data_IF_151946672435
#
_entry.id   IF_151946672435
#
_cell.length_a   1.000
_cell.length_b   1.000
_cell.length_c   1.000
_cell.angle_alpha   90.00
_cell.angle_beta   90.00
_cell.angle_gamma   90.00
#
_symmetry.space_group_name_H-M   'P 1'
#
loop_
_entity.id
_entity.type
_entity.pdbx_description
1 polymer ?
#
# COMPACT_ATOMS: atom_id res chain seq x y z
N UNK A 1 -64.02 33.97 20.07
CA UNK A 1 -62.28 33.34 19.84
C UNK A 1 -61.62 33.35 20.75
N UNK A 2 -61.80 31.22 20.67
CA UNK A 2 -60.73 30.90 22.02
C UNK A 2 -59.68 30.42 21.14
N UNK A 3 -58.68 30.96 21.67
CA UNK A 3 -56.96 30.98 21.35
C UNK A 3 -56.42 29.53 22.69
N UNK A 4 -56.08 28.37 21.44
CA UNK A 4 -55.90 27.40 21.85
C UNK A 4 -54.47 27.53 22.31
N UNK A 5 -54.46 27.51 23.87
CA UNK A 5 -52.90 27.30 24.59
C UNK A 5 -52.26 25.85 23.68
N UNK A 6 -51.27 25.60 22.62
CA UNK A 6 -50.35 24.94 22.71
C UNK A 6 -49.29 24.87 23.65
N UNK A 7 -50.00 23.35 24.13
CA UNK A 7 -48.56 23.15 25.34
C UNK A 7 -47.38 23.18 25.40
N UNK A 8 -46.97 24.15 25.95
CA UNK A 8 -45.74 24.31 25.74
C UNK A 8 -44.54 22.97 25.50
N UNK A 9 -44.96 22.48 26.24
CA UNK A 9 -43.98 20.45 25.85
C UNK A 9 -43.55 19.93 24.70
N UNK A 10 -44.46 20.19 23.76
CA UNK A 10 -44.86 19.52 22.22
C UNK A 10 -44.06 20.53 21.36
N UNK A 11 -43.96 22.09 21.69
CA UNK A 11 -43.04 23.03 21.00
C UNK A 11 -41.79 22.31 20.93
N UNK A 12 -40.75 22.31 22.49
CA UNK A 12 -39.74 21.78 22.99
C UNK A 12 -39.51 20.27 22.30
N UNK A 13 -40.46 19.35 22.12
CA UNK A 13 -39.82 18.60 21.22
C UNK A 13 -39.60 18.42 19.96
N UNK A 14 -40.55 19.33 19.47
CA UNK A 14 -40.42 19.05 17.87
C UNK A 14 -39.62 20.09 17.61
N UNK A 15 -38.62 21.13 18.22
CA UNK A 15 -37.76 21.99 18.23
C UNK A 15 -36.06 21.01 18.10
N UNK A 16 -36.58 20.31 19.37
CA UNK A 16 -35.04 19.21 19.37
C UNK A 16 -34.99 18.34 18.39
N UNK A 17 -36.33 17.78 18.16
CA UNK A 17 -36.55 16.80 17.15
C UNK A 17 -35.90 17.64 15.59
N UNK A 18 -35.78 18.26 15.12
CA UNK A 18 -35.50 19.63 13.89
C UNK A 18 -34.21 19.78 14.12
N UNK A 19 -33.78 19.82 15.33
CA UNK A 19 -32.05 20.06 15.67
C UNK A 19 -31.67 19.06 15.57
N UNK A 20 -31.91 17.40 16.12
CA UNK A 20 -31.07 16.05 15.44
C UNK A 20 -31.25 16.03 14.58
N UNK A 21 -32.77 16.27 13.68
CA UNK A 21 -32.32 15.94 12.17
C UNK A 21 -30.91 16.36 11.55
N UNK A 22 -31.13 18.02 11.93
CA UNK A 22 -30.21 18.77 11.09
C UNK A 22 -28.75 18.44 11.42
N UNK A 23 -28.39 18.04 12.59
CA UNK A 23 -26.79 17.70 12.85
C UNK A 23 -26.37 16.52 12.30
N UNK A 24 -27.60 15.06 11.79
CA UNK A 24 -27.15 14.43 11.18
C UNK A 24 -26.51 14.11 9.70
N UNK A 25 -26.84 15.48 8.95
CA UNK A 25 -26.74 16.05 7.57
C UNK A 25 -25.36 16.82 7.55
N UNK A 26 -24.67 16.83 8.38
CA UNK A 26 -23.59 17.46 9.16
C UNK A 26 -21.53 16.85 8.89
N UNK A 27 -22.20 15.70 9.28
CA UNK A 27 -21.17 13.78 9.01
C UNK A 27 -21.05 13.75 7.59
N UNK A 28 -20.78 14.85 6.09
CA UNK A 28 -20.62 14.34 5.20
C UNK A 28 -19.60 13.53 4.81
N UNK A 29 -19.94 12.11 5.24
CA UNK A 29 -18.47 11.06 5.85
C UNK A 29 -17.78 11.22 4.19
N UNK A 30 -16.30 11.84 4.30
CA UNK A 30 -15.42 11.88 3.31
C UNK A 30 -15.36 10.42 2.69
N UNK A 31 -16.67 10.82 1.05
CA UNK A 31 -16.87 9.63 0.35
C UNK A 31 -15.59 9.78 -0.87
N UNK A 32 -14.96 8.39 -1.08
CA UNK A 32 -13.92 7.78 -1.62
C UNK A 32 -14.22 7.84 -3.05
N UNK A 33 -14.12 8.99 -3.83
CA UNK A 33 -14.63 8.77 -5.21
C UNK A 33 -13.56 8.35 -5.87
N UNK A 34 -13.90 7.19 -7.04
CA UNK A 34 -13.41 6.67 -7.42
C UNK A 34 -12.45 7.19 -8.45
N UNK A 35 -11.44 6.77 -8.97
CA UNK A 35 -10.30 7.87 -10.02
C UNK A 35 -10.03 8.94 -9.75
N UNK A 36 -10.67 9.63 -8.00
CA UNK A 36 -10.49 10.98 -8.05
C UNK A 36 -9.38 10.46 -6.80
N UNK A 37 -10.34 10.21 -5.79
CA UNK A 37 -9.35 10.27 -4.25
C UNK A 37 -8.46 9.19 -4.28
N UNK A 38 -8.68 8.11 -4.64
CA UNK A 38 -7.52 6.62 -5.08
C UNK A 38 -6.56 6.68 -5.72
N UNK A 39 -6.35 7.78 -6.10
CA UNK A 39 -5.47 8.13 -7.37
C UNK A 39 -3.69 8.25 -6.59
N UNK A 40 -2.81 7.65 -6.97
CA UNK A 40 -1.15 8.02 -6.93
C UNK A 40 -1.10 8.03 -7.87
N UNK A 41 -0.24 9.11 -7.68
CA UNK A 41 0.76 9.59 -9.02
C UNK A 41 2.09 9.52 -9.01
N UNK A 42 2.72 9.24 -9.74
CA UNK A 42 4.39 9.47 -9.90
C UNK A 42 4.61 10.46 -10.61
N UNK A 43 6.09 11.02 -10.08
CA UNK A 43 7.08 11.93 -10.10
C UNK A 43 8.23 11.84 -10.62
N UNK A 44 8.61 12.28 -11.88
CA UNK A 44 9.98 11.98 -12.32
C UNK A 44 11.30 12.74 -11.51
N UNK A 45 12.07 12.40 -11.51
CA UNK A 45 13.29 13.35 -10.58
C UNK A 45 14.59 13.07 -11.78
N UNK A 46 14.44 14.94 -12.04
CA UNK A 46 15.30 15.22 -12.75
C UNK A 46 14.96 14.77 -14.12
N UNK A 47 15.86 14.72 -15.35
CA UNK A 47 15.92 15.10 -16.48
C UNK A 47 16.53 13.18 -16.83
N UNK A 48 15.79 12.09 -16.46
CA UNK A 48 16.97 10.75 -16.95
C UNK A 48 16.33 9.93 -18.54
N UNK A 49 17.31 9.51 -19.03
CA UNK A 49 16.72 8.74 -20.27
C UNK A 49 15.50 7.89 -20.49
N UNK A 50 14.99 7.44 -19.09
CA UNK A 50 13.32 6.91 -19.26
C UNK A 50 12.82 7.56 -18.39
N UNK A 51 11.63 8.08 -18.19
CA UNK A 51 10.85 8.93 -18.24
C UNK A 51 8.77 8.72 -18.00
N UNK A 52 8.19 8.77 -17.25
CA UNK A 52 6.93 8.39 -16.73
C UNK A 52 6.30 9.83 -17.19
N UNK A 53 5.28 10.13 -18.18
CA UNK A 53 4.62 11.26 -18.25
C UNK A 53 3.03 10.56 -17.50
N UNK A 54 2.69 11.60 -16.99
CA UNK A 54 1.42 11.69 -16.29
C UNK A 54 0.91 10.14 -15.66
N UNK A 55 1.56 9.94 -15.45
CA UNK A 55 1.64 8.12 -14.61
C UNK A 55 0.59 8.01 -13.48
N UNK A 56 -0.19 7.30 -13.56
CA UNK A 56 -1.15 7.62 -11.99
C UNK A 56 -1.62 6.37 -12.34
N UNK A 57 -1.63 5.19 -10.89
CA UNK A 57 -2.66 4.16 -10.74
C UNK A 57 -3.41 4.42 -9.56
N UNK A 58 -4.89 3.70 -9.87
CA UNK A 58 -5.82 3.86 -9.16
C UNK A 58 -5.90 2.50 -7.97
N UNK A 59 -5.95 2.79 -6.34
CA UNK A 59 -5.80 2.47 -5.17
C UNK A 59 -6.99 1.24 -4.50
N UNK A 60 -6.95 0.17 -4.50
CA UNK A 60 -8.48 -0.58 -4.58
C UNK A 60 -8.14 -1.84 -3.35
N UNK A 61 -9.32 -2.09 -3.05
CA UNK A 61 -9.53 -3.12 -1.82
C UNK A 61 -9.43 -4.19 -2.46
N UNK A 62 -9.21 -5.40 -2.06
CA UNK A 62 -9.46 -7.07 -2.53
C UNK A 62 -10.97 -7.29 -2.94
N UNK A 63 -11.53 -6.72 -2.72
CA UNK A 63 -12.99 -6.65 -3.83
C UNK A 63 -13.21 -5.63 -4.34
N UNK A 64 -12.26 -5.14 -5.14
CA UNK A 64 -12.46 -4.10 -6.14
C UNK A 64 -13.16 -2.47 -6.20
N UNK A 65 -13.15 -2.06 -4.88
CA UNK A 65 -13.94 -0.95 -3.84
C UNK A 65 -12.85 0.21 -3.77
N UNK A 66 -12.66 1.46 -4.22
CA UNK A 66 -11.78 2.28 -4.07
C UNK A 66 -11.30 2.26 -2.89
N UNK A 67 -10.01 2.56 -2.58
CA UNK A 67 -9.58 2.50 -1.35
C UNK A 67 -8.54 4.17 -1.15
N UNK A 68 -9.19 4.52 0.01
CA UNK A 68 -9.10 5.93 0.35
C UNK A 68 -9.00 5.73 2.13
N UNK A 69 -8.29 6.45 2.54
CA UNK A 69 -7.99 7.11 4.04
C UNK A 69 -8.25 8.58 4.05
N UNK A 70 -9.11 9.24 4.86
CA UNK A 70 -8.95 10.80 4.41
C UNK A 70 -9.29 11.55 3.12
N UNK A 71 -10.38 10.88 1.94
CA UNK A 71 -10.17 11.67 0.77
C UNK A 71 -8.83 11.53 -0.01
N UNK A 72 -7.79 10.76 1.12
CA UNK A 72 -6.35 10.10 0.10
C UNK A 72 -6.46 8.77 -0.38
N UNK A 73 -5.91 8.56 -1.48
CA UNK A 73 -5.37 7.10 -1.96
C UNK A 73 -4.56 6.56 -0.57
N UNK A 74 -5.20 5.36 -0.38
CA UNK A 74 -4.87 4.44 0.23
C UNK A 74 -4.00 3.35 -0.13
N UNK A 75 -3.31 2.73 -0.10
CA UNK A 75 -2.50 1.20 -0.49
C UNK A 75 -3.14 0.25 0.84
N UNK A 76 -4.08 -0.54 0.20
CA UNK A 76 -4.15 -1.42 1.04
C UNK A 76 -3.64 -3.19 0.63
N UNK A 77 -3.23 -3.45 2.10
CA UNK A 77 -2.36 -5.19 1.80
C UNK A 77 -3.60 -6.13 2.43
N UNK A 78 -3.88 -7.02 1.89
CA UNK A 78 -3.91 -7.60 0.27
C UNK A 78 -4.98 -6.37 -0.14
N UNK A 79 -4.98 -5.86 -1.21
CA UNK A 79 -5.52 -5.30 -2.08
C UNK A 79 -5.44 -5.33 -3.54
N UNK A 80 -5.59 -4.09 -4.26
CA UNK A 80 -4.88 -4.26 -5.80
C UNK A 80 -4.79 -2.63 -6.38
N UNK A 81 -3.89 -2.80 -7.51
CA UNK A 81 -3.57 -1.45 -7.92
C UNK A 81 -3.93 -1.53 -9.67
N UNK A 82 -4.56 -0.35 -10.13
CA UNK A 82 -5.06 -0.22 -11.55
C UNK A 82 -3.86 0.13 -11.89
N UNK A 83 -3.10 0.48 -13.38
CA UNK A 83 -3.00 1.12 -13.76
C UNK A 83 -4.20 2.21 -14.76
N UNK A 84 -4.07 3.53 -14.42
CA UNK A 84 -5.45 4.37 -14.96
C UNK A 84 -4.36 5.52 -16.47
N UNK A 85 -3.21 5.85 -16.23
CA UNK A 85 -2.93 6.72 -17.16
C UNK A 85 -1.23 7.03 -17.32
N UNK A 86 -0.79 7.38 -18.02
CA UNK A 86 0.66 7.62 -18.24
C UNK A 86 1.13 7.20 -19.81
N UNK A 87 2.24 7.76 -19.97
CA UNK A 87 3.47 6.67 -20.78
C UNK A 87 4.82 6.52 -20.12
N UNK A 88 5.40 5.90 -21.05
CA UNK A 88 6.53 5.73 -20.18
C UNK A 88 7.46 6.03 -22.01
N UNK A 89 8.39 7.05 -21.41
CA UNK A 89 9.03 7.51 -22.60
C UNK A 89 10.66 7.21 -22.29
N UNK A 90 10.97 6.56 -23.43
CA UNK A 90 12.73 6.49 -23.21
C UNK A 90 13.36 7.23 -24.21
N UNK A 91 14.14 7.75 -24.22
CA UNK A 91 15.16 8.78 -25.01
C UNK A 91 16.17 7.95 -25.84
N UNK A 92 16.49 7.04 -25.01
CA UNK A 92 17.95 7.00 -25.18
C UNK A 92 17.98 5.56 -25.31
N UNK A 93 18.55 4.56 -25.79
CA UNK A 93 19.21 2.88 -25.99
C UNK A 93 19.62 2.75 -25.19
N UNK A 94 19.73 2.15 -24.31
CA UNK A 94 20.53 1.40 -23.21
C UNK A 94 20.39 0.13 -22.95
N UNK A 95 21.27 -0.71 -22.71
CA UNK A 95 21.05 -2.34 -22.06
C UNK A 95 20.90 -2.20 -20.47
N UNK A 96 19.75 -2.53 -20.77
CA UNK A 96 19.04 -2.75 -18.94
C UNK A 96 19.22 -4.26 -18.68
N UNK A 97 18.62 -5.02 -19.43
CA UNK A 97 18.78 -6.60 -19.41
C UNK A 97 20.24 -7.06 -18.54
N UNK A 98 20.05 -7.90 -17.24
CA UNK A 98 21.15 -8.57 -16.82
C UNK A 98 22.26 -7.25 -16.83
N UNK A 99 22.28 -5.57 -16.56
CA UNK A 99 22.88 -4.90 -16.31
C UNK A 99 22.32 -3.90 -15.65
N UNK A 100 21.48 -4.16 -15.03
CA UNK A 100 20.67 -3.06 -14.12
C UNK A 100 20.73 -2.98 -12.81
N UNK A 101 20.29 -2.32 -11.62
CA UNK A 101 19.81 -2.51 -10.67
C UNK A 101 18.79 -1.71 -10.28
N UNK A 102 17.43 -2.21 -9.94
CA UNK A 102 16.32 -1.10 -9.02
C UNK A 102 17.33 -1.05 -7.65
N UNK A 103 16.86 0.21 -7.33
CA UNK A 103 17.73 0.74 -6.11
C UNK A 103 16.28 1.51 -5.15
N UNK A 104 15.91 1.32 -3.97
CA UNK A 104 15.11 1.98 -3.35
C UNK A 104 15.09 2.54 -2.31
N UNK A 105 14.79 3.95 -2.20
CA UNK A 105 14.63 4.69 -0.88
C UNK A 105 13.01 4.76 -0.04
N UNK A 106 12.61 3.96 1.13
CA UNK A 106 11.69 3.68 1.61
C UNK A 106 12.02 4.32 2.89
N UNK A 107 10.82 4.98 3.46
CA UNK A 107 10.72 5.70 4.78
C UNK A 107 9.39 5.84 5.18
N UNK A 108 9.03 4.99 6.20
CA UNK A 108 7.86 5.85 7.08
C UNK A 108 8.11 7.10 8.01
N UNK A 109 6.43 7.58 7.93
CA UNK A 109 6.19 8.72 9.10
C UNK A 109 5.84 8.33 10.12
N UNK A 110 7.62 7.77 10.80
CA UNK A 110 7.75 7.12 12.44
C UNK A 110 8.98 7.53 12.84
N UNK A 111 8.72 8.16 14.06
CA UNK A 111 10.56 7.73 14.97
C UNK A 111 10.88 6.71 15.24
N UNK A 112 10.30 5.68 15.25
CA UNK A 112 10.39 4.33 15.57
C UNK A 112 10.70 3.72 14.48
N UNK A 113 10.06 3.49 13.31
CA UNK A 113 10.50 2.77 12.16
C UNK A 113 11.49 3.75 11.18
N UNK A 114 11.48 5.21 10.83
CA UNK A 114 12.20 5.89 10.09
C UNK A 114 12.39 5.32 8.42
N UNK A 115 13.87 5.39 8.43
CA UNK A 115 14.51 5.17 7.15
C UNK A 115 14.31 3.54 6.74
N UNK A 116 14.09 2.90 5.67
CA UNK A 116 14.46 1.47 5.81
C UNK A 116 15.32 0.99 4.72
N UNK A 117 14.97 1.99 3.49
CA UNK A 117 15.89 1.77 2.27
C UNK A 117 16.58 3.14 2.17
N UNK A 118 18.11 3.16 1.73
CA UNK A 118 18.33 4.67 1.33
C UNK A 118 18.88 4.25 -0.02
N UNK A 119 19.15 4.77 -1.23
CA UNK A 119 19.24 4.37 -2.79
C UNK A 119 20.04 3.09 -2.30
N UNK A 120 18.93 1.54 -2.04
CA UNK A 120 19.39 0.05 -2.44
C UNK A 120 19.76 0.30 -1.20
N UNK A 121 20.38 0.32 0.10
CA UNK A 121 21.19 0.05 1.07
C UNK A 121 20.23 -0.31 2.47
N UNK A 122 20.10 -1.42 3.35
CA UNK A 122 18.86 -1.40 4.06
C UNK A 122 19.72 -0.49 5.27
N UNK A 123 19.06 0.13 6.08
CA UNK A 123 18.99 1.00 7.46
C UNK A 123 18.69 0.53 8.62
N UNK A 124 18.38 -0.45 8.31
CA UNK A 124 17.47 -1.37 9.21
C UNK A 124 18.14 -2.89 9.29
N UNK A 125 19.02 -3.44 9.11
CA UNK A 125 19.68 -4.57 8.56
C UNK A 125 18.39 -5.59 9.82
N UNK A 126 17.87 -5.62 10.55
CA UNK A 126 16.89 -6.36 11.65
C UNK A 126 15.46 -6.34 11.14
N UNK A 127 15.58 -5.40 9.84
CA UNK A 127 13.86 -5.55 9.36
C UNK A 127 14.07 -5.83 8.09
N UNK A 128 14.94 -5.30 7.19
CA UNK A 128 15.11 -5.61 5.80
C UNK A 128 16.57 -6.03 4.98
N UNK A 129 16.85 -7.11 4.76
CA UNK A 129 18.53 -7.21 3.64
C UNK A 129 18.48 -6.00 2.51
N UNK A 130 19.58 -5.89 2.27
CA UNK A 130 20.59 -4.70 1.24
C UNK A 130 19.52 -5.31 -0.12
N UNK A 131 19.31 -6.63 -0.07
CA UNK A 131 19.03 -7.44 -1.36
C UNK A 131 17.00 -7.03 -1.64
N UNK A 132 16.43 -6.61 -0.49
CA UNK A 132 15.01 -6.57 -0.54
C UNK A 132 14.70 -4.55 -1.33
N UNK A 133 16.00 -4.11 -0.34
CA UNK A 133 16.11 -2.56 -1.55
C UNK A 133 16.81 -2.54 -2.72
N UNK A 134 17.62 -3.82 -3.49
CA UNK A 134 17.55 -3.94 -4.70
C UNK A 134 17.00 -5.08 -5.65
N UNK A 135 15.79 -4.70 -5.33
CA UNK A 135 15.28 -5.92 -6.49
C UNK A 135 15.96 -5.93 -8.36
N UNK A 136 15.97 -7.13 -8.61
CA UNK A 136 16.17 -7.16 -10.15
C UNK A 136 14.94 -7.03 -10.78
N UNK A 137 14.61 -5.87 -11.54
CA UNK A 137 13.45 -5.65 -12.32
C UNK A 137 13.87 -6.35 -13.67
N UNK A 138 14.32 -6.91 -13.99
CA UNK A 138 14.87 -8.06 -15.28
C UNK A 138 14.52 -9.53 -14.83
N UNK A 139 14.63 -9.78 -13.46
CA UNK A 139 14.59 -11.19 -12.44
C UNK A 139 12.93 -11.57 -12.69
N UNK A 140 11.83 -10.55 -12.76
CA UNK A 140 10.60 -10.30 -12.51
C UNK A 140 10.09 -9.72 -13.85
N UNK A 141 10.46 -8.90 -14.93
CA UNK A 141 9.71 -9.08 -15.62
C UNK A 141 10.62 -8.60 -17.23
N UNK A 142 11.31 -9.58 -17.23
CA UNK A 142 12.77 -9.44 -18.48
C UNK A 142 11.70 -8.59 -19.67
N UNK A 143 10.28 -8.61 -20.20
CA UNK A 143 9.73 -8.17 -21.00
C UNK A 143 9.72 -6.96 -21.07
N UNK A 144 9.51 -6.74 -20.07
CA UNK A 144 9.43 -4.65 -19.49
C UNK A 144 10.92 -4.39 -20.21
N UNK A 145 12.31 -4.90 -19.42
CA UNK A 145 13.32 -4.85 -19.74
C UNK A 145 13.74 -4.55 -20.91
N UNK A 146 13.50 -5.27 -22.05
CA UNK A 146 14.02 -5.61 -23.62
C UNK A 146 13.35 -4.50 -23.83
N UNK A 147 11.72 -4.43 -23.77
CA UNK A 147 11.08 -2.76 -23.88
C UNK A 147 11.84 -1.79 -23.65
N UNK A 148 12.18 -1.45 -22.68
CA UNK A 148 12.84 -0.25 -21.80
C UNK A 148 13.88 -0.08 -22.55
N UNK A 149 14.97 -1.13 -23.14
CA UNK A 149 15.96 -0.52 -24.25
C UNK A 149 16.11 -0.09 -25.38
N UNK A 150 14.73 0.08 -25.84
CA UNK A 150 14.30 0.52 -27.28
C UNK A 150 13.91 1.78 -26.69
N UNK A 151 14.40 2.80 -27.66
CA UNK A 151 13.77 4.36 -27.98
C UNK A 151 12.60 4.38 -27.89
N UNK A 152 11.70 4.71 -27.55
CA UNK A 152 10.40 5.24 -27.82
C UNK A 152 9.32 5.64 -27.06
N UNK A 153 7.96 5.95 -27.16
CA UNK A 153 7.41 6.25 -26.24
C UNK A 153 6.19 4.63 -26.40
N UNK A 154 5.90 4.46 -24.74
CA UNK A 154 4.87 3.00 -25.12
C UNK A 154 4.03 3.60 -23.90
N UNK A 155 2.90 3.91 -24.36
CA UNK A 155 1.26 3.73 -23.55
C UNK A 155 0.85 2.37 -22.75
N UNK A 156 0.24 2.64 -21.80
CA UNK A 156 -0.80 1.35 -20.83
C UNK A 156 -0.67 0.11 -21.90
N UNK A 157 -1.43 0.38 -23.50
CA UNK A 157 -1.45 -0.92 -24.30
C UNK A 157 -0.71 -1.65 -24.62
N UNK A 158 0.66 -0.54 -24.92
CA UNK A 158 2.46 -1.04 -25.08
C UNK A 158 2.65 -1.99 -23.87
N UNK A 159 2.61 -1.36 -22.59
CA UNK A 159 3.15 -2.11 -21.54
C UNK A 159 2.32 -3.79 -21.29
N UNK A 160 1.13 -3.37 -21.53
CA UNK A 160 0.36 -5.07 -21.97
C UNK A 160 0.85 -5.69 -22.63
N UNK A 161 0.78 -5.42 -24.00
CA UNK A 161 1.27 -6.11 -25.17
C UNK A 161 2.49 -6.76 -24.90
N UNK A 162 3.13 -5.52 -25.30
CA UNK A 162 4.79 -5.88 -24.93
C UNK A 162 5.73 -6.64 -24.07
N UNK A 163 5.44 -6.05 -23.00
CA UNK A 163 5.75 -6.10 -21.52
C UNK A 163 4.64 -7.12 -20.66
N UNK A 164 3.90 -7.90 -21.13
CA UNK A 164 2.78 -8.60 -20.06
C UNK A 164 2.76 -8.25 -18.88
N UNK A 165 1.96 -6.78 -19.14
CA UNK A 165 1.86 -6.17 -17.92
C UNK A 165 0.39 -6.04 -17.63
N UNK A 166 -0.37 -6.62 -16.98
CA UNK A 166 -1.93 -6.98 -16.06
C UNK A 166 -2.22 -5.08 -16.04
N UNK A 167 -3.10 -4.80 -16.69
CA UNK A 167 -3.39 -3.43 -15.91
C UNK A 167 -4.19 -3.27 -14.79
N UNK A 168 -4.20 -4.61 -14.12
CA UNK A 168 -4.74 -4.40 -12.22
C UNK A 168 -3.43 -5.74 -12.24
N UNK A 169 -2.82 -4.94 -10.57
CA UNK A 169 -1.89 -5.76 -10.16
C UNK A 169 -2.27 -5.63 -8.88
N UNK A 170 -2.42 -7.27 -8.09
CA UNK A 170 -2.72 -7.53 -7.26
C UNK A 170 -1.50 -7.83 -6.00
N UNK A 171 -1.53 -6.93 -5.17
CA UNK A 171 -0.96 -6.62 -4.00
C UNK A 171 -1.16 -7.60 -2.75
N UNK A 172 -0.05 -8.19 -2.14
CA UNK A 172 -0.18 -9.59 -1.84
C UNK A 172 -0.64 -9.47 -0.39
N UNK A 173 -0.80 -10.23 0.76
CA UNK A 173 -1.21 -10.54 1.56
C UNK A 173 0.53 -10.12 2.51
N UNK A 174 0.25 -10.20 3.55
CA UNK A 174 1.14 -10.16 4.65
C UNK A 174 1.44 -11.58 5.40
N UNK A 175 3.10 -11.76 5.63
CA UNK A 175 3.11 -12.70 6.51
C UNK A 175 2.28 -12.87 7.46
N UNK A 176 1.86 -13.62 8.05
CA UNK A 176 0.89 -14.00 9.27
C UNK A 176 1.98 -13.77 10.46
N UNK A 177 1.10 -12.80 10.95
CA UNK A 177 2.30 -12.11 12.58
C UNK A 177 3.21 -10.93 12.47
N UNK A 178 3.31 -9.95 11.32
CA UNK A 178 3.31 -8.83 10.65
C UNK A 178 2.67 -8.08 11.70
N UNK A 179 3.58 -7.39 12.11
CA UNK A 179 2.74 -6.56 13.39
C UNK A 179 2.26 -4.94 12.79
N UNK A 180 1.04 -4.76 12.56
CA UNK A 180 0.40 -3.58 11.79
C UNK A 180 1.12 -2.18 12.05
N UNK A 181 1.21 -2.03 13.46
CA UNK A 181 2.58 -1.24 13.48
C UNK A 181 3.27 -0.62 12.86
N UNK A 182 4.28 -1.73 12.35
CA UNK A 182 5.36 -1.54 11.26
C UNK A 182 4.55 -1.00 9.97
N UNK A 183 3.48 -1.69 9.64
CA UNK A 183 3.09 -1.15 8.26
C UNK A 183 2.35 -0.55 8.14
N UNK A 184 0.98 -0.12 8.82
CA UNK A 184 0.29 0.79 8.60
C UNK A 184 1.41 2.30 8.96
N UNK A 185 0.52 3.16 8.25
CA UNK A 185 1.01 4.67 8.29
C UNK A 185 1.49 5.18 6.81
N UNK A 186 1.75 6.29 7.01
CA UNK A 186 2.45 6.99 5.96
C UNK A 186 3.95 6.70 5.24
N UNK A 187 3.99 6.71 4.47
CA UNK A 187 5.09 6.54 3.81
C UNK A 187 5.42 7.12 2.55
N UNK A 188 6.84 7.20 1.93
CA UNK A 188 7.36 8.01 1.18
C UNK A 188 7.87 6.80 0.07
N UNK A 189 8.31 6.43 -0.92
CA UNK A 189 8.95 5.75 -2.08
C UNK A 189 9.82 6.31 -3.22
N UNK A 190 11.13 6.51 -3.04
CA UNK A 190 11.62 6.63 -4.32
C UNK A 190 12.04 5.25 -4.90
N UNK A 191 12.19 5.54 -6.41
CA UNK A 191 12.40 4.08 -7.05
C UNK A 191 13.71 4.70 -7.95
N UNK A 192 14.90 4.70 -8.29
CA UNK A 192 15.81 4.64 -8.86
C UNK A 192 16.22 3.37 -9.66
N UNK A 193 16.91 3.33 -11.41
CA UNK A 193 17.06 2.44 -11.82
C UNK A 193 18.36 2.76 -12.34
N UNK A 194 19.84 1.78 -11.59
CA UNK A 194 20.92 2.16 -12.33
C UNK A 194 21.33 1.27 -13.54
N UNK A 195 22.02 1.75 -14.40
CA UNK A 195 22.09 1.06 -15.60
C UNK A 195 24.00 1.02 -15.54
N UNK A 196 24.96 -0.06 -15.80
CA UNK A 196 26.18 0.11 -16.31
C UNK A 196 26.78 0.65 -14.63
N UNK A 197 26.00 0.28 -13.67
CA UNK A 197 26.27 0.68 -12.18
C UNK A 197 26.50 1.95 -12.11
N UNK A 198 25.90 2.77 -12.91
CA UNK A 198 26.46 4.44 -12.56
C UNK A 198 25.62 5.77 -13.20
N UNK A 199 25.14 4.90 -14.50
CA UNK A 199 23.60 5.77 -15.14
C UNK A 199 22.77 5.43 -14.63
N UNK A 200 22.29 7.01 -14.26
CA UNK A 200 20.82 6.73 -13.44
C UNK A 200 19.41 6.83 -14.58
N UNK A 201 19.34 6.05 -15.22
CA UNK A 201 18.30 5.61 -16.19
C UNK A 201 16.97 6.22 -15.76
N UNK A 202 16.47 5.72 -14.73
CA UNK A 202 15.23 6.28 -14.09
C UNK A 202 15.14 6.55 -12.95
N UNK A 203 14.37 7.68 -12.30
CA UNK A 203 13.98 7.92 -11.18
C UNK A 203 12.87 8.53 -10.83
N UNK A 204 11.96 7.68 -9.90
CA UNK A 204 10.57 8.52 -9.66
C UNK A 204 10.48 8.34 -8.03
N UNK A 205 9.57 9.52 -7.69
CA UNK A 205 8.84 9.64 -6.75
C UNK A 205 7.51 8.97 -6.32
N UNK A 206 7.26 8.36 -5.53
CA UNK A 206 6.07 8.33 -5.33
C UNK A 206 5.22 8.39 -3.63
N UNK A 207 4.06 8.87 -3.39
CA UNK A 207 3.89 9.82 -4.23
C UNK A 207 4.49 11.33 -4.90
N UNK A 208 3.88 11.93 -6.23
CA UNK A 208 3.86 13.24 -6.60
C UNK A 208 4.48 14.36 -5.78
N UNK A 209 5.19 15.41 -5.62
CA UNK A 209 5.30 16.03 -4.83
C UNK A 209 6.24 15.77 -3.49
N UNK A 210 6.66 14.35 -3.89
CA UNK A 210 7.37 14.03 -2.39
C UNK A 210 6.31 14.04 -1.13
N UNK A 211 5.06 13.63 -1.31
CA UNK A 211 4.22 13.69 -0.97
C UNK A 211 4.58 12.28 0.74
N UNK A 212 2.96 11.60 1.33
CA UNK A 212 3.04 10.72 1.77
C UNK A 212 2.00 10.02 1.37
N UNK A 213 2.43 8.46 1.37
CA UNK A 213 1.66 7.60 0.95
C UNK A 213 1.10 7.15 2.29
N UNK A 214 -0.27 6.83 2.66
CA UNK A 214 -0.86 5.74 3.52
C UNK A 214 -0.93 4.40 2.68
N UNK A 215 -0.41 3.87 4.07
CA UNK A 215 -0.43 2.04 3.82
C UNK A 215 -1.40 1.62 5.05
N UNK A 216 -2.34 0.77 4.63
CA UNK A 216 -2.90 -0.09 5.95
C UNK A 216 -2.99 -1.58 5.76
N UNK A 217 -2.36 -2.35 6.47
CA UNK A 217 -2.62 -3.34 6.56
C UNK A 217 -3.86 -3.85 7.10
N UNK A 218 -4.68 -4.98 6.74
CA UNK A 218 -6.01 -5.90 6.87
C UNK A 218 -5.46 -7.29 7.13
N UNK A 219 -5.03 -7.63 8.47
CA UNK A 219 -4.96 -8.69 8.33
C UNK A 219 -6.51 -8.85 9.00
N UNK A 220 -6.69 -10.09 8.35
CA UNK A 220 -7.58 -11.09 8.88
C UNK A 220 -7.63 -11.63 9.88
N UNK A 221 -7.89 -10.75 11.32
CA UNK A 221 -8.41 -11.43 12.39
C UNK A 221 -8.52 -12.21 12.27
N UNK A 222 -8.69 -13.84 12.12
CA UNK A 222 -8.44 -15.10 12.19
C UNK A 222 -9.10 -15.02 13.72
N UNK A 223 -10.83 -14.71 14.16
CA UNK A 223 -11.26 -14.92 15.36
C UNK A 223 -11.23 -16.72 15.18
N UNK A 224 -9.87 -17.60 15.89
CA UNK A 224 -10.10 -18.30 16.21
C UNK A 224 -10.67 -18.67 17.40
N UNK A 225 -12.20 -18.90 16.85
CA UNK A 225 -12.77 -19.68 17.64
C UNK A 225 -11.71 -21.03 18.15
N UNK A 226 -11.04 -21.27 19.19
CA UNK A 226 -10.82 -22.40 19.22
C UNK A 226 -11.36 -23.05 20.02
N UNK A 227 -11.83 -24.02 19.27
CA UNK A 227 -13.21 -24.92 20.49
C UNK A 227 -11.88 -25.83 21.33
N UNK A 228 -11.23 -25.50 22.64
CA UNK A 228 -10.51 -26.52 23.19
C UNK A 228 -11.70 -26.51 24.18
N UNK A 229 -12.49 -28.07 24.20
CA UNK A 229 -12.91 -28.57 25.27
C UNK A 229 -12.07 -29.33 25.97
N UNK A 230 -11.86 -28.28 27.41
CA UNK A 230 -11.46 -28.82 28.31
C UNK A 230 -12.17 -29.81 29.37
N UNK A 231 -12.30 -30.65 29.82
CA UNK A 231 -12.81 -31.48 30.61
C UNK A 231 -13.14 -30.70 32.36
N UNK A 232 -14.11 -30.11 32.83
CA UNK A 232 -14.52 -29.32 33.97
C UNK A 232 -14.19 -27.73 33.16
N UNK A 233 -15.78 -27.65 32.23
CA UNK A 233 -16.46 -26.59 32.70
C UNK A 233 -16.63 -25.17 32.94
N UNK A 234 -14.98 -24.40 32.67
CA UNK A 234 -15.66 -23.27 32.64
C UNK A 234 -14.41 -22.65 30.93
N UNK A 235 -15.21 -21.48 30.82
CA UNK A 235 -15.26 -20.63 29.76
C UNK A 235 -14.06 -19.62 29.78
N UNK A 236 -13.22 -19.32 29.52
CA UNK A 236 -12.39 -17.63 29.10
C UNK A 236 -12.44 -17.84 27.99
N UNK A 237 -13.45 -16.32 27.63
CA UNK A 237 -13.34 -15.10 26.70
C UNK A 237 -11.77 -14.30 27.11
N UNK A 238 -11.27 -15.00 25.80
CA UNK A 238 -9.96 -13.57 25.54
C UNK A 238 -10.66 -12.70 24.80
N UNK A 239 -11.03 -11.32 25.12
CA UNK A 239 -11.81 -10.17 24.57
C UNK A 239 -10.27 -9.40 24.91
N UNK A 240 -10.01 -9.14 23.19
CA UNK A 240 -8.74 -8.31 23.15
C UNK A 240 -8.99 -6.77 23.51
N UNK A 241 -8.25 -6.98 24.85
CA UNK A 241 -8.21 -5.20 25.66
C UNK A 241 -8.21 -5.42 27.05
N UNK A 242 -7.18 -5.38 27.29
CA UNK A 242 -6.63 -6.01 28.63
C UNK A 242 -5.84 -6.51 29.19
N UNK A 243 -4.87 -6.86 29.87
CA UNK A 243 -3.43 -7.86 30.48
C UNK A 243 -5.05 -8.17 31.72
N UNK A 244 -4.92 -9.62 31.54
CA UNK A 244 -5.36 -9.99 33.34
C UNK A 244 -4.93 -12.00 33.27
N UNK A 245 -3.34 -12.18 33.66
CA UNK A 245 -3.37 -13.32 34.68
C UNK A 245 -3.66 -14.58 33.48
N UNK A 246 -2.64 -14.58 32.58
CA UNK A 246 -2.43 -15.65 32.21
C UNK A 246 -0.71 -16.44 33.39
N UNK A 247 0.03 -17.83 33.32
CA UNK A 247 0.86 -17.73 34.04
C UNK A 247 2.31 -17.82 33.21
N UNK A 248 3.32 -17.09 34.18
CA UNK A 248 4.07 -16.81 33.57
C UNK A 248 4.63 -18.12 32.82
N UNK A 249 5.02 -18.05 31.46
CA UNK A 249 5.75 -19.25 30.66
C UNK A 249 6.42 -18.94 28.88
N UNK A 250 5.51 -17.63 28.37
CA UNK A 250 5.94 -17.46 27.41
C UNK A 250 7.39 -16.82 27.27
N UNK A 251 8.49 -17.85 26.74
CA UNK A 251 9.27 -16.78 26.28
C UNK A 251 9.73 -16.17 24.79
N UNK A 252 9.59 -14.53 24.52
CA UNK A 252 10.01 -13.86 23.75
C UNK A 252 10.94 -14.07 22.67
N UNK A 253 11.39 -15.39 22.10
CA UNK A 253 12.31 -15.77 21.64
C UNK A 253 11.82 -16.15 19.84
N UNK A 254 10.35 -16.20 19.56
CA UNK A 254 9.72 -16.03 18.06
C UNK A 254 9.39 -14.36 17.32
N UNK A 255 9.33 -13.73 18.14
CA UNK A 255 8.96 -12.55 17.18
C UNK A 255 10.05 -11.89 16.42
N UNK A 256 11.42 -12.25 16.47
CA UNK A 256 12.34 -11.65 15.85
C UNK A 256 12.67 -12.34 13.94
N UNK A 257 11.88 -13.25 13.75
CA UNK A 257 11.68 -13.88 12.05
C UNK A 257 10.50 -13.82 11.20
N UNK A 258 9.54 -13.12 11.97
CA UNK A 258 8.20 -12.85 11.00
C UNK A 258 8.32 -11.65 10.42
N UNK A 259 9.10 -10.86 11.16
CA UNK A 259 9.25 -8.82 10.57
C UNK A 259 10.27 -8.51 9.78
N UNK A 260 11.35 -9.77 9.30
CA UNK A 260 11.71 -9.87 7.89
C UNK A 260 11.12 -10.20 6.80
N UNK A 261 10.41 -11.74 7.16
CA UNK A 261 10.15 -11.93 5.52
C UNK A 261 9.06 -10.92 4.71
N UNK A 262 8.26 -10.08 6.17
CA UNK A 262 7.25 -9.21 5.70
C UNK A 262 7.71 -8.24 4.86
N UNK A 263 9.17 -8.17 5.26
CA UNK A 263 9.64 -6.31 4.25
C UNK A 263 10.16 -6.73 3.25
N UNK A 264 10.77 -8.03 3.06
CA UNK A 264 10.93 -8.86 1.96
C UNK A 264 9.78 -9.32 1.08
N UNK A 265 8.54 -9.41 1.74
CA UNK A 265 7.44 -9.85 0.61
C UNK A 265 6.88 -8.32 0.12
N UNK A 266 6.65 -6.95 0.86
CA UNK A 266 5.66 -5.54 0.68
C UNK A 266 6.62 -5.21 -0.94
N UNK A 267 8.39 -5.26 0.09
CA UNK A 267 9.24 -4.43 -1.03
C UNK A 267 9.63 -5.65 -2.17
N UNK A 268 10.07 -6.57 -1.85
CA UNK A 268 9.43 -8.10 -2.84
C UNK A 268 8.51 -7.35 -3.74
N UNK A 269 7.24 -7.79 -3.25
CA UNK A 269 5.86 -8.12 -4.37
C UNK A 269 5.38 -6.74 -4.96
N UNK A 270 5.50 -5.87 -4.53
CA UNK A 270 5.74 -4.58 -5.30
C UNK A 270 6.62 -4.49 -6.57
N UNK A 271 7.46 -4.98 -6.13
CA UNK A 271 8.24 -5.71 -7.52
C UNK A 271 8.48 -7.46 -8.00
N UNK A 272 8.73 -7.98 -7.02
CA UNK A 272 8.92 -9.22 -7.42
C UNK A 272 7.97 -10.57 -6.89
N UNK A 273 6.61 -10.32 -7.73
CA UNK A 273 5.44 -11.43 -7.57
C UNK A 273 5.75 -11.79 -9.54
N UNK A 274 5.80 -13.18 -9.60
CA UNK A 274 5.78 -13.83 -10.74
C UNK A 274 4.11 -13.31 -11.22
N UNK A 275 3.61 -12.83 -12.21
CA UNK A 275 2.51 -12.67 -12.38
C UNK A 275 1.88 -14.05 -12.38
N UNK A 276 1.19 -14.70 -12.02
CA UNK A 276 0.68 -16.11 -11.67
C UNK A 276 -0.71 -15.79 -13.55
N UNK A 277 0.22 -16.29 -14.67
CA UNK A 277 -0.44 -16.79 -15.44
C UNK A 277 -2.13 -17.23 -15.59
N UNK A 278 -2.95 -16.58 -15.01
CA UNK A 278 -4.07 -17.12 -15.58
C UNK A 278 -4.61 -17.77 -16.43
N UNK A 279 -4.77 -18.99 -16.19
CA UNK A 279 -4.55 -20.01 -17.65
C UNK A 279 -6.28 -19.59 -17.87
N UNK A 280 -6.37 -19.08 -18.59
CA UNK A 280 -8.02 -19.11 -19.84
C UNK A 280 -8.75 -20.37 -20.51
#
# INVERSE_FOLDING_TARGET
MGLYKINSFYSYILIVWLIAVQVCFLYGGNVCVDKENNVLRAENVGDNPIMINNGSVGTYYANSSASCYNNDSNIQLPGQIQLLSGNVTVKTAMKIANNSKLLLSIKKKSWLVGKICENGKSKKPELIEDKDCQPDLCDFQMDLCKMLEKPGTYTIADLQTLANITQLIDLPELPKGTPKSIVNGKWKVTIELLVGGNVTAFKVNVPSGGGWLDVACICLTFVLAVDLQWPEGDYCLLQGGGANNCPDGFKYQHIRLSVLQTFQTIVGYIFNTPMVKRDL
#
